data_IF_224101759898
#
_entry.id   IF_224101759898
#
_cell.length_a   1.000
_cell.length_b   1.000
_cell.length_c   1.000
_cell.angle_alpha   90.00
_cell.angle_beta   90.00
_cell.angle_gamma   90.00
#
_symmetry.space_group_name_H-M   'P 1'
#
loop_
_entity.id
_entity.type
_entity.pdbx_description
1 polymer ?
#
# COMPACT_ATOMS: atom_id res chain seq x y z
N UNK A 1 -1.08 -7.06 44.58
CA UNK A 1 -2.03 -5.86 43.79
C UNK A 1 -1.13 -5.54 42.59
N UNK A 2 -1.18 -5.64 41.57
CA UNK A 2 -0.67 -5.48 40.47
C UNK A 2 -0.72 -3.80 40.18
N UNK A 3 0.41 -3.22 40.00
CA UNK A 3 0.11 -1.88 39.66
C UNK A 3 -0.63 -1.82 38.34
N UNK A 4 -1.41 -0.58 38.13
CA UNK A 4 -1.69 -0.42 36.67
C UNK A 4 -0.63 -0.13 35.67
N UNK A 5 -0.91 -0.67 34.55
CA UNK A 5 0.05 -0.47 33.55
C UNK A 5 -0.21 1.39 33.42
N UNK A 6 1.59 1.72 33.07
CA UNK A 6 1.42 3.43 33.09
C UNK A 6 1.07 3.22 31.88
N UNK A 7 1.91 2.51 30.18
CA UNK A 7 1.58 2.90 28.77
C UNK A 7 0.73 1.71 28.74
N UNK A 8 0.02 2.48 27.42
CA UNK A 8 -0.64 1.45 26.54
C UNK A 8 -0.05 1.73 25.17
N UNK A 9 0.08 0.89 24.15
CA UNK A 9 0.66 0.87 23.02
C UNK A 9 0.14 0.03 22.21
N UNK A 10 -0.74 1.40 20.81
CA UNK A 10 -1.64 1.07 20.31
C UNK A 10 -1.00 0.52 18.96
N UNK A 11 -0.53 -0.61 18.22
CA UNK A 11 -0.32 -1.00 16.95
C UNK A 11 -1.43 -0.94 15.95
N UNK A 12 -1.37 0.01 15.04
CA UNK A 12 -1.87 0.33 14.03
C UNK A 12 -1.46 -0.50 12.49
N UNK A 13 -2.03 -1.19 12.00
CA UNK A 13 -1.61 -2.11 11.04
C UNK A 13 -1.05 -1.65 9.70
N UNK A 14 -0.35 -1.99 8.75
CA UNK A 14 -0.22 -1.71 7.28
C UNK A 14 -1.11 -2.10 6.51
N UNK A 15 -1.08 -2.19 5.09
CA UNK A 15 -1.66 -2.82 4.61
C UNK A 15 -1.79 -4.27 4.08
N UNK A 16 -3.17 -4.51 3.33
CA UNK A 16 -3.01 -6.07 3.42
C UNK A 16 -4.14 -6.73 4.29
N UNK A 17 -4.41 -8.15 4.34
CA UNK A 17 -5.32 -8.63 5.15
C UNK A 17 -4.48 -9.16 6.65
N UNK A 18 -4.22 -8.14 6.99
CA UNK A 18 -3.35 -8.41 8.55
C UNK A 18 -4.21 -8.70 9.51
N UNK A 19 -4.08 -10.37 9.87
CA UNK A 19 -4.96 -10.83 11.27
C UNK A 19 -4.64 -9.98 12.07
N UNK A 20 -5.19 -9.90 13.24
CA UNK A 20 -4.85 -9.78 14.65
C UNK A 20 -4.20 -10.92 14.74
N UNK A 21 -2.87 -10.06 15.55
CA UNK A 21 -1.69 -10.76 16.32
C UNK A 21 -0.86 -10.51 14.92
N UNK A 22 -0.53 -10.54 14.29
CA UNK A 22 0.45 -10.63 12.99
C UNK A 22 2.11 -9.57 12.66
N UNK A 23 1.21 -7.98 13.28
CA UNK A 23 1.77 -7.11 13.12
C UNK A 23 2.48 -7.35 14.63
N UNK A 24 1.77 -7.31 15.68
CA UNK A 24 1.97 -7.27 17.36
C UNK A 24 3.42 -8.61 16.99
N UNK A 25 3.22 -9.78 16.82
CA UNK A 25 4.07 -10.85 16.51
C UNK A 25 5.21 -10.39 15.91
N UNK A 26 5.44 -9.68 14.90
CA UNK A 26 6.95 -9.13 14.11
C UNK A 26 7.43 -7.81 14.79
N UNK A 27 6.84 -7.28 16.01
CA UNK A 27 7.16 -6.23 16.64
C UNK A 27 7.80 -7.76 18.27
N UNK A 28 6.72 -8.34 18.72
CA UNK A 28 7.97 -9.00 19.84
C UNK A 28 8.98 -9.59 19.36
N UNK A 29 8.75 -10.27 17.79
CA UNK A 29 10.12 -11.08 17.24
C UNK A 29 11.45 -9.82 17.89
N UNK A 30 10.96 -8.38 17.27
CA UNK A 30 12.29 -7.92 17.38
C UNK A 30 12.56 -7.59 19.15
N UNK A 31 11.56 -7.22 19.84
CA UNK A 31 11.85 -6.47 20.98
C UNK A 31 12.32 -8.14 22.19
N UNK A 32 11.79 -9.35 21.54
CA UNK A 32 12.56 -10.12 22.09
C UNK A 32 14.08 -10.76 21.40
N UNK A 33 14.57 -9.77 20.59
CA UNK A 33 16.30 -9.90 20.20
C UNK A 33 16.83 -8.58 20.83
N UNK A 34 15.70 -7.81 21.76
CA UNK A 34 16.67 -6.69 22.58
C UNK A 34 16.86 -7.41 23.79
N UNK A 35 15.71 -8.05 24.63
CA UNK A 35 15.49 -7.99 25.97
C UNK A 35 15.66 -9.68 26.16
N UNK A 36 15.79 -10.53 25.38
CA UNK A 36 15.39 -12.03 25.36
C UNK A 36 14.65 -12.39 26.46
N UNK A 37 15.21 -13.01 27.46
CA UNK A 37 14.54 -13.98 28.41
C UNK A 37 13.90 -12.26 29.45
N UNK A 38 14.23 -11.63 29.75
CA UNK A 38 13.80 -10.35 30.47
C UNK A 38 12.34 -9.74 29.93
N UNK A 39 12.19 -9.97 28.51
CA UNK A 39 11.05 -9.88 28.09
C UNK A 39 9.94 -10.80 28.55
N UNK A 40 8.70 -10.36 29.21
CA UNK A 40 7.70 -11.10 29.85
C UNK A 40 6.95 -10.71 28.79
N UNK A 41 5.52 -11.74 27.74
CA UNK A 41 4.67 -11.19 27.20
C UNK A 41 3.67 -12.10 27.63
N UNK A 42 2.59 -11.26 28.47
CA UNK A 42 1.39 -11.67 28.61
C UNK A 42 0.13 -11.82 27.36
N UNK A 43 -0.66 -12.57 27.30
CA UNK A 43 -1.75 -13.24 26.17
C UNK A 43 -3.01 -13.34 26.52
N UNK A 44 -3.77 -13.35 25.48
CA UNK A 44 -5.27 -13.60 25.88
C UNK A 44 -5.30 -15.29 25.56
N UNK A 45 -7.02 -15.17 25.65
CA UNK A 45 -7.40 -16.45 25.64
C UNK A 45 -7.30 -17.02 24.12
N UNK A 46 -7.11 -16.13 22.82
CA UNK A 46 -7.16 -16.21 21.56
C UNK A 46 -5.29 -16.28 20.84
N UNK A 47 -4.40 -16.37 22.28
CA UNK A 47 -2.93 -16.27 21.95
C UNK A 47 -2.56 -14.86 21.72
N UNK A 48 -3.22 -14.28 21.49
CA UNK A 48 -2.79 -13.00 20.98
C UNK A 48 -1.91 -12.13 22.70
N UNK A 49 -1.14 -11.26 22.09
CA UNK A 49 -0.72 -10.59 23.51
C UNK A 49 -1.22 -9.14 23.80
N UNK A 50 -1.11 -9.25 24.82
CA UNK A 50 -2.24 -8.13 25.28
C UNK A 50 -0.94 -7.21 26.28
N UNK A 51 -0.39 -8.02 26.80
CA UNK A 51 1.21 -7.12 28.10
C UNK A 51 2.55 -7.26 27.54
N UNK A 52 3.14 -6.48 27.86
CA UNK A 52 4.68 -6.16 27.61
C UNK A 52 5.12 -6.18 29.03
N UNK A 53 6.36 -6.94 29.52
CA UNK A 53 6.71 -6.45 30.95
C UNK A 53 8.41 -6.32 30.66
N UNK A 54 9.11 -5.36 31.17
CA UNK A 54 11.01 -5.83 31.64
C UNK A 54 11.43 -5.06 32.36
N UNK A 55 11.37 -5.93 33.66
CA UNK A 55 11.25 -5.16 34.93
C UNK A 55 10.39 -5.03 35.76
N UNK A 56 10.36 -3.91 35.62
CA UNK A 56 8.95 -3.21 36.81
C UNK A 56 8.44 -2.54 36.06
N UNK A 57 8.69 -2.13 34.39
CA UNK A 57 7.88 -1.70 33.62
C UNK A 57 6.60 -2.44 32.90
N UNK A 58 5.34 -2.31 32.93
CA UNK A 58 4.21 -3.24 32.52
C UNK A 58 3.72 -1.91 31.32
N UNK A 59 3.26 -2.65 29.85
CA UNK A 59 2.89 -2.24 28.91
C UNK A 59 1.74 -2.84 28.30
N UNK A 60 0.61 -2.17 28.23
CA UNK A 60 -0.88 -2.79 27.28
C UNK A 60 0.02 -2.87 25.94
N UNK A 61 -0.89 -3.94 25.42
CA UNK A 61 -0.27 -4.17 23.79
C UNK A 61 -2.34 -3.77 23.16
N UNK A 62 -2.53 -3.07 22.59
CA UNK A 62 -4.14 -2.83 21.40
C UNK A 62 -3.56 -2.87 20.13
N UNK A 63 -4.23 -3.71 19.17
CA UNK A 63 -4.58 -4.06 17.77
C UNK A 63 -5.39 -3.00 16.83
N UNK A 64 -5.02 -2.30 16.33
CA UNK A 64 -5.99 -2.04 15.23
C UNK A 64 -5.82 -2.45 14.16
N UNK A 65 -6.62 -3.51 13.50
CA UNK A 65 -7.19 -3.94 12.55
C UNK A 65 -8.32 -4.13 11.89
N UNK A 66 -7.83 -4.64 10.55
CA UNK A 66 -9.24 -4.35 9.76
C UNK A 66 -9.22 -5.41 8.66
N UNK A 67 -8.61 -6.77 8.87
CA UNK A 67 -9.38 -7.72 7.29
C UNK A 67 -10.18 -8.42 7.73
N UNK A 68 -11.15 -8.17 8.75
CA UNK A 68 -12.67 -8.41 8.57
C UNK A 68 -13.50 -7.38 8.03
N UNK A 69 -12.64 -6.27 7.77
CA UNK A 69 -13.49 -5.42 6.93
C UNK A 69 -12.82 -4.87 5.64
N UNK A 70 -11.42 -5.10 5.31
CA UNK A 70 -10.86 -5.35 4.09
C UNK A 70 -10.56 -6.66 3.44
N UNK A 71 -10.81 -8.01 4.14
CA UNK A 71 -10.57 -8.91 3.66
C UNK A 71 -11.12 -9.19 2.22
N UNK A 72 -9.87 -10.34 1.63
CA UNK A 72 -9.45 -10.62 0.88
C UNK A 72 -10.52 -10.99 -0.18
N UNK A 73 -11.30 -11.65 0.09
CA UNK A 73 -12.88 -12.02 -0.49
C UNK A 73 -13.44 -11.01 -0.72
N UNK A 74 -13.08 -9.39 -0.14
CA UNK A 74 -14.13 -8.40 -0.52
C UNK A 74 -13.10 -7.25 -1.17
N UNK A 75 -12.05 -7.16 -1.14
CA UNK A 75 -11.18 -6.57 -1.86
C UNK A 75 -10.79 -6.92 -3.34
N UNK A 76 -11.09 -8.38 -2.98
CA UNK A 76 -10.89 -8.83 -4.62
C UNK A 76 -11.83 -8.23 -5.76
N UNK A 77 -10.81 -7.23 -6.86
CA UNK A 77 -11.85 -7.24 -7.86
C UNK A 77 -11.88 -5.68 -7.93
N UNK A 78 -11.66 -4.98 -6.84
CA UNK A 78 -11.81 -3.01 -6.19
C UNK A 78 -10.67 -3.22 -6.94
N UNK A 79 -9.12 -3.47 -7.06
CA UNK A 79 -8.26 -2.62 -7.71
C UNK A 79 -7.87 -2.67 -9.47
N UNK A 80 -8.39 -1.70 -9.93
CA UNK A 80 -8.00 -1.35 -11.02
C UNK A 80 -6.63 -0.69 -12.14
N UNK A 81 -6.11 -1.48 -12.80
CA UNK A 81 -4.55 -1.16 -13.29
C UNK A 81 -5.14 0.51 -14.36
N UNK A 82 -6.14 0.57 -14.64
CA UNK A 82 -6.34 1.97 -15.06
C UNK A 82 -6.28 3.37 -14.30
N UNK A 83 -6.72 2.25 -13.03
CA UNK A 83 -6.85 3.85 -11.78
C UNK A 83 -5.07 4.56 -11.60
N UNK A 84 -4.04 3.47 -11.66
CA UNK A 84 -2.56 3.97 -11.80
C UNK A 84 -2.39 4.99 -12.99
N UNK A 85 -3.04 4.98 -13.63
CA UNK A 85 -2.85 5.71 -15.08
C UNK A 85 -3.64 7.20 -14.97
N UNK A 86 -4.75 7.37 -13.64
CA UNK A 86 -5.44 7.77 -13.94
C UNK A 86 -5.02 9.05 -12.56
N UNK A 87 -4.20 7.80 -11.06
CA UNK A 87 -3.48 8.85 -10.41
C UNK A 87 -2.34 9.46 -10.74
N UNK A 88 -1.87 9.15 -11.63
CA UNK A 88 -0.40 10.16 -12.19
C UNK A 88 -0.97 11.51 -12.68
N UNK A 89 -2.18 11.79 -13.02
CA UNK A 89 -2.86 13.06 -13.52
C UNK A 89 -3.29 13.68 -12.36
N UNK A 90 -2.87 13.14 -10.88
CA UNK A 90 -3.27 14.16 -9.71
C UNK A 90 -3.08 14.90 -9.37
N UNK A 91 -1.54 15.09 -9.32
CA UNK A 91 -0.35 15.91 -8.88
C UNK A 91 -1.03 17.58 -9.80
N UNK A 92 -0.88 17.33 -11.32
CA UNK A 92 -1.50 18.39 -11.84
C UNK A 92 -2.74 18.94 -12.16
N UNK A 93 -3.90 17.93 -11.66
CA UNK A 93 -5.60 18.69 -11.32
C UNK A 93 -5.62 18.91 -10.24
N UNK A 94 -4.50 18.61 -9.01
CA UNK A 94 -4.88 19.08 -7.21
C UNK A 94 -4.26 20.41 -7.60
N UNK A 95 -3.28 20.60 -8.30
CA UNK A 95 -2.44 21.92 -8.42
C UNK A 95 -3.39 23.36 -9.63
N UNK A 96 -4.27 22.60 -9.90
CA UNK A 96 -5.22 23.58 -10.99
C UNK A 96 -6.17 23.97 -10.30
N UNK A 97 -6.78 22.73 -9.43
CA UNK A 97 -7.96 23.18 -8.38
C UNK A 97 -7.60 24.00 -7.05
N UNK A 98 -6.29 24.49 -6.89
CA UNK A 98 -5.64 25.66 -6.07
C UNK A 98 -5.54 24.21 -4.23
N UNK A 99 -5.29 22.69 -4.62
CA UNK A 99 -5.54 21.81 -3.62
C UNK A 99 -3.76 21.78 -2.87
N UNK A 100 -3.47 22.19 -4.18
CA UNK A 100 -1.44 21.81 -3.47
C UNK A 100 -1.57 23.74 -3.46
N UNK A 101 -0.82 23.70 -2.76
CA UNK A 101 -0.50 25.14 -2.27
C UNK A 101 1.05 25.92 -2.42
N UNK A 102 1.11 26.85 -3.15
CA UNK A 102 2.45 27.12 -3.93
C UNK A 102 3.56 27.05 -2.54
N UNK A 103 3.32 27.61 -1.80
CA UNK A 103 4.48 27.18 -0.68
C UNK A 103 5.30 26.37 -0.27
N UNK A 104 3.73 25.07 -0.50
CA UNK A 104 4.31 23.90 -0.05
C UNK A 104 4.96 22.67 -1.17
N UNK A 105 4.50 22.92 -2.16
CA UNK A 105 4.64 22.73 -3.36
C UNK A 105 4.76 23.81 -4.64
N UNK A 106 5.99 23.69 -5.50
CA UNK A 106 5.94 24.83 -6.22
C UNK A 106 5.52 24.49 -7.64
N UNK A 107 5.07 25.12 -8.46
CA UNK A 107 5.00 24.78 -10.13
C UNK A 107 5.82 23.50 -10.98
N UNK A 108 6.70 24.11 -10.87
CA UNK A 108 7.86 23.02 -11.31
C UNK A 108 7.90 21.75 -11.21
N UNK A 109 7.55 21.96 -9.40
CA UNK A 109 7.98 20.25 -8.51
C UNK A 109 6.68 19.58 -9.27
N UNK A 110 5.35 20.14 -9.56
CA UNK A 110 4.18 19.37 -9.49
C UNK A 110 4.38 19.27 -11.07
N UNK A 111 4.34 20.16 -11.98
CA UNK A 111 4.76 19.54 -13.07
C UNK A 111 5.84 18.79 -13.53
N UNK A 112 7.08 19.16 -13.35
CA UNK A 112 8.24 17.45 -13.00
C UNK A 112 7.35 16.29 -12.78
N UNK A 113 7.09 16.30 -11.40
CA UNK A 113 6.14 14.79 -10.98
C UNK A 113 5.39 14.26 -11.98
N UNK A 114 4.08 15.20 -12.79
CA UNK A 114 3.45 15.11 -13.51
C UNK A 114 4.21 14.15 -14.99
N UNK A 115 5.28 14.95 -15.54
CA UNK A 115 5.73 14.55 -16.20
C UNK A 115 6.56 13.57 -15.90
N UNK A 116 6.90 12.78 -14.88
CA UNK A 116 7.83 11.53 -14.55
C UNK A 116 6.41 10.61 -14.76
N UNK A 117 5.83 10.45 -13.95
CA UNK A 117 4.51 9.66 -13.55
C UNK A 117 4.10 9.27 -14.55
N UNK A 118 3.34 9.75 -15.52
CA UNK A 118 2.43 9.55 -16.90
C UNK A 118 3.69 8.47 -17.60
N UNK A 119 4.60 8.86 -17.79
CA UNK A 119 5.31 7.74 -18.61
C UNK A 119 6.33 6.86 -17.78
N UNK A 120 5.95 6.75 -16.97
CA UNK A 120 6.42 5.86 -15.76
C UNK A 120 4.86 4.67 -15.54
N UNK A 121 4.22 5.61 -15.44
CA UNK A 121 2.88 4.21 -15.62
C UNK A 121 2.58 3.69 -16.99
N UNK A 122 2.79 4.22 -17.87
CA UNK A 122 2.90 3.68 -19.31
C UNK A 122 3.87 2.60 -19.10
N UNK A 123 4.93 3.13 -18.67
CA UNK A 123 6.29 1.94 -18.72
C UNK A 123 5.58 0.70 -17.76
N UNK A 124 5.40 0.99 -16.34
CA UNK A 124 4.59 0.05 -15.71
C UNK A 124 3.69 -1.10 -16.60
N UNK A 125 3.00 -0.65 -17.50
CA UNK A 125 1.51 -1.92 -17.65
C UNK A 125 2.74 -2.88 -19.30
N UNK A 126 3.74 -2.71 -19.42
CA UNK A 126 4.10 -4.07 -19.98
C UNK A 126 4.87 -4.90 -19.36
N UNK A 127 5.12 -4.56 -17.44
CA UNK A 127 5.84 -4.86 -16.28
C UNK A 127 4.76 -5.82 -16.21
N UNK A 128 3.62 -5.24 -15.78
CA UNK A 128 2.06 -5.96 -15.37
C UNK A 128 1.58 -7.24 -16.54
N UNK A 129 1.95 -6.81 -17.81
CA UNK A 129 1.11 -7.78 -19.10
C UNK A 129 2.57 -8.97 -18.73
N UNK A 130 3.75 -8.73 -18.67
CA UNK A 130 4.96 -9.48 -18.33
C UNK A 130 4.84 -10.24 -17.32
N UNK A 131 4.99 -10.20 -15.91
CA UNK A 131 4.18 -10.87 -14.66
C UNK A 131 2.66 -11.69 -15.03
N UNK A 132 1.88 -11.03 -15.60
CA UNK A 132 0.29 -11.86 -15.92
C UNK A 132 0.78 -13.03 -16.97
N UNK A 133 1.89 -13.15 -17.72
CA UNK A 133 2.01 -13.65 -18.71
C UNK A 133 2.87 -14.72 -18.00
N UNK A 134 4.03 -14.54 -17.14
CA UNK A 134 4.27 -15.74 -16.56
C UNK A 134 3.81 -16.30 -14.99
N UNK A 135 3.09 -15.47 -14.62
CA UNK A 135 1.91 -16.38 -13.39
C UNK A 135 0.91 -17.41 -14.22
N UNK A 136 0.35 -16.81 -15.36
CA UNK A 136 -0.34 -17.79 -16.07
C UNK A 136 0.57 -19.28 -16.82
N UNK A 137 1.63 -18.86 -17.44
CA UNK A 137 2.44 -20.05 -17.29
C UNK A 137 2.60 -21.50 -16.31
N UNK A 138 2.94 -20.25 -15.26
CA UNK A 138 3.55 -20.87 -13.81
C UNK A 138 2.06 -21.43 -13.60
N UNK A 139 0.70 -21.13 -13.48
CA UNK A 139 -0.12 -21.58 -13.14
C UNK A 139 -0.97 -22.82 -13.95
N UNK A 140 -0.53 -22.86 -15.00
CA UNK A 140 -0.70 -24.11 -16.36
C UNK A 140 -0.08 -25.26 -15.99
N UNK A 141 1.38 -24.94 -15.56
CA UNK A 141 2.30 -25.96 -15.59
C UNK A 141 1.89 -26.49 -14.49
N UNK A 142 1.55 -25.96 -13.30
CA UNK A 142 0.92 -26.52 -11.68
C UNK A 142 -0.24 -27.42 -12.25
N UNK A 143 -1.04 -26.82 -12.84
CA UNK A 143 -2.68 -27.60 -13.39
C UNK A 143 -1.95 -28.55 -14.39
N UNK A 144 -1.43 -28.35 -15.03
CA UNK A 144 -1.13 -29.66 -15.84
C UNK A 144 -0.18 -31.17 -15.21
N UNK A 145 0.07 -30.41 -14.25
CA UNK A 145 0.66 -31.86 -13.38
C UNK A 145 -0.22 -32.46 -11.89
N UNK A 146 -1.06 -31.40 -11.93
CA UNK A 146 -2.74 -32.13 -11.05
C UNK A 146 -3.42 -32.95 -11.81
N UNK A 147 -3.87 -32.31 -13.07
CA UNK A 147 -4.76 -32.59 -13.60
C UNK A 147 -4.93 -33.58 -15.04
N UNK A 148 -5.59 -35.05 -14.82
CA UNK A 148 -5.27 -35.42 -15.86
C UNK A 148 -5.23 -35.58 -17.47
N UNK A 149 -4.42 -35.25 -18.58
CA UNK A 149 -4.66 -35.11 -19.75
C UNK A 149 -6.41 -35.17 -20.27
N UNK A 150 -6.56 -33.70 -20.92
CA UNK A 150 -7.80 -34.26 -21.43
C UNK A 150 -8.07 -34.71 -22.50
N UNK A 151 -9.44 -35.51 -22.63
CA UNK A 151 -9.63 -36.69 -23.59
C UNK A 151 -10.06 -36.21 -25.11
N UNK A 152 -9.77 -36.91 -25.94
CA UNK A 152 -10.08 -36.30 -27.33
C UNK A 152 -11.18 -35.54 -27.88
N UNK A 153 -12.24 -36.21 -26.57
CA UNK A 153 -13.78 -35.97 -26.90
C UNK A 153 -13.42 -34.33 -26.00
N UNK A 154 -12.91 -34.11 -25.04
CA UNK A 154 -13.00 -32.87 -24.44
C UNK A 154 -12.48 -31.61 -25.05
N UNK A 155 -11.39 -32.06 -26.26
CA UNK A 155 -10.89 -31.03 -27.01
C UNK A 155 -11.34 -30.56 -28.12
N UNK A 156 -12.80 -31.37 -28.08
CA UNK A 156 -14.08 -30.94 -29.45
C UNK A 156 -15.01 -30.56 -28.94
N UNK A 157 -15.09 -30.53 -27.16
CA UNK A 157 -16.60 -30.34 -27.12
C UNK A 157 -16.75 -28.78 -27.03
N UNK A 158 -17.74 -27.65 -27.61
CA UNK A 158 -17.80 -26.76 -27.77
C UNK A 158 -18.13 -25.90 -26.36
N UNK A 159 -18.65 -26.68 -25.80
CA UNK A 159 -19.02 -26.38 -24.56
C UNK A 159 -17.81 -26.12 -23.23
N UNK A 160 -17.14 -27.66 -23.14
CA UNK A 160 -16.01 -27.09 -22.33
C UNK A 160 -15.10 -25.79 -22.96
N UNK A 161 -14.64 -25.87 -24.23
CA UNK A 161 -13.94 -24.45 -24.56
C UNK A 161 -14.70 -23.34 -24.32
N UNK A 162 -15.97 -22.90 -24.37
CA UNK A 162 -16.69 -21.97 -24.26
C UNK A 162 -16.59 -22.04 -22.53
N UNK A 163 -16.52 -22.91 -21.44
CA UNK A 163 -16.25 -22.94 -20.12
C UNK A 163 -15.15 -22.24 -20.03
N UNK A 164 -13.96 -22.87 -20.11
CA UNK A 164 -12.67 -22.78 -20.67
C UNK A 164 -12.26 -21.25 -21.03
N UNK A 165 -12.93 -20.61 -22.22
CA UNK A 165 -12.37 -19.56 -22.66
C UNK A 165 -13.35 -18.50 -21.32
N UNK A 166 -14.51 -18.82 -21.14
CA UNK A 166 -15.13 -18.09 -19.95
C UNK A 166 -14.47 -17.85 -18.68
N UNK A 167 -13.89 -19.24 -18.43
CA UNK A 167 -12.93 -19.11 -17.07
C UNK A 167 -11.65 -18.65 -17.38
N UNK A 168 -10.95 -18.18 -18.59
CA UNK A 168 -9.34 -17.64 -18.46
C UNK A 168 -9.83 -16.11 -19.12
N UNK A 169 -10.77 -15.74 -19.61
CA UNK A 169 -11.46 -14.65 -18.90
C UNK A 169 -11.71 -14.02 -17.66
N UNK A 170 -12.28 -14.59 -17.40
CA UNK A 170 -12.48 -14.36 -15.67
C UNK A 170 -11.56 -14.71 -14.69
N UNK A 171 -10.58 -15.31 -15.37
CA UNK A 171 -9.33 -15.80 -14.67
C UNK A 171 -8.53 -14.68 -14.41
N UNK A 172 -9.12 -13.90 -13.26
CA UNK A 172 -7.99 -12.93 -12.37
C UNK A 172 -6.84 -14.13 -12.19
N UNK A 173 -5.63 -12.94 -12.36
CA UNK A 173 -3.98 -13.66 -11.77
C UNK A 173 -3.56 -13.57 -10.71
N UNK A 174 -2.83 -14.35 -10.20
CA UNK A 174 -1.86 -13.98 -8.99
C UNK A 174 -1.69 -12.68 -8.63
N UNK A 175 -0.91 -12.31 -9.64
CA UNK A 175 -0.48 -10.42 -10.15
C UNK A 175 -1.87 -9.46 -9.62
N UNK A 176 -3.00 -10.06 -9.86
CA UNK A 176 -4.32 -8.90 -9.76
C UNK A 176 -5.05 -9.35 -8.47
N UNK A 177 -4.36 -10.49 -8.07
CA UNK A 177 -4.78 -11.02 -6.45
C UNK A 177 -4.04 -10.18 -5.37
N UNK A 178 -2.60 -10.15 -5.70
CA UNK A 178 -1.84 -9.56 -4.99
C UNK A 178 -1.95 -7.82 -4.97
N UNK A 179 -2.32 -7.60 -6.20
CA UNK A 179 -2.77 -5.96 -6.11
C UNK A 179 -3.57 -5.40 -5.86
N UNK A 180 -4.59 -6.22 -5.73
CA UNK A 180 -6.05 -6.40 -4.54
C UNK A 180 -6.12 -6.24 -3.24
N UNK A 181 -4.64 -6.97 -3.37
CA UNK A 181 -4.23 -7.30 -1.17
C UNK A 181 -3.64 -5.82 -0.69
N UNK A 182 -2.68 -5.52 -1.90
CA UNK A 182 -1.86 -4.15 -1.52
C UNK A 182 -2.11 -2.98 -1.65
N UNK A 183 -2.37 -2.68 -2.75
CA UNK A 183 -3.09 -1.38 -3.45
C UNK A 183 -4.55 -1.33 -3.16
N UNK A 184 -5.41 -2.68 -3.36
CA UNK A 184 -6.68 -2.24 -2.95
C UNK A 184 -7.02 -1.67 -1.39
N UNK A 185 -6.66 -2.04 -0.84
CA UNK A 185 -6.74 -1.47 0.24
C UNK A 185 -6.39 0.12 0.47
N UNK A 186 -5.68 0.25 -0.09
CA UNK A 186 -5.15 1.98 -0.06
C UNK A 186 -6.40 2.44 -0.75
N UNK A 187 -7.12 2.05 -2.22
CA UNK A 187 -7.84 2.52 -2.99
C UNK A 187 -9.15 2.73 -2.26
N UNK A 188 -9.43 1.38 -1.45
CA UNK A 188 -10.58 0.94 -0.81
C UNK A 188 -11.28 2.05 0.18
N UNK A 189 -9.80 2.22 1.06
CA UNK A 189 -9.59 3.20 2.52
C UNK A 189 -10.09 4.60 2.13
N UNK A 190 -9.28 4.86 0.83
CA UNK A 190 -9.67 6.51 0.56
C UNK A 190 -10.97 6.44 -0.26
N UNK A 191 -11.51 6.04 -0.82
CA UNK A 191 -12.88 5.46 -1.77
C UNK A 191 -13.68 5.81 -0.37
N UNK A 192 -13.45 5.21 0.28
CA UNK A 192 -14.61 5.42 1.48
C UNK A 192 -14.69 6.75 2.07
N UNK A 193 -13.41 7.03 2.30
CA UNK A 193 -13.51 8.08 2.71
C UNK A 193 -13.88 9.66 2.06
N UNK A 194 -13.63 9.64 0.90
CA UNK A 194 -13.76 10.31 -0.02
C UNK A 194 -15.74 10.40 -0.48
N UNK A 195 -16.00 9.34 -0.22
CA UNK A 195 -17.72 9.03 -0.48
C UNK A 195 -17.55 8.70 -1.50
N UNK A 196 -16.76 8.14 -2.69
CA UNK A 196 -16.56 7.87 -3.85
C UNK A 196 -16.87 6.71 -4.29
N UNK A 197 -17.71 5.97 -4.93
CA UNK A 197 -18.08 4.78 -5.82
C UNK A 197 -17.97 4.63 -7.32
N UNK A 198 -16.76 3.50 -7.43
CA UNK A 198 -16.36 3.02 -8.35
C UNK A 198 -17.79 2.35 -9.37
N UNK A 199 -18.35 1.30 -8.81
CA UNK A 199 -18.76 0.34 -8.89
C UNK A 199 -19.66 -0.72 -8.25
N UNK A 200 -20.20 -1.11 -8.38
CA UNK A 200 -20.92 -2.30 -7.10
C UNK A 200 -20.32 -3.02 -5.64
N UNK A 201 -18.60 -3.48 -6.50
CA UNK A 201 -17.79 -3.80 -5.58
C UNK A 201 -17.30 -2.62 -4.78
N UNK A 202 -17.40 -1.62 -4.85
CA UNK A 202 -16.88 -0.20 -4.22
C UNK A 202 -17.52 0.16 -3.12
N UNK A 203 -19.07 -0.06 -3.61
CA UNK A 203 -20.74 0.18 -2.89
C UNK A 203 -20.16 -0.25 -1.53
N UNK A 204 -20.20 -1.78 -1.82
CA UNK A 204 -20.06 -2.56 -0.89
C UNK A 204 -18.74 -2.32 0.26
N UNK A 205 -18.40 -1.02 0.31
CA UNK A 205 -16.88 -0.48 1.03
C UNK A 205 -16.80 0.93 1.45
N UNK A 206 -17.77 1.42 0.90
CA UNK A 206 -18.22 2.77 1.44
C UNK A 206 -17.99 3.06 2.97
N UNK A 207 -18.46 2.24 3.67
CA UNK A 207 -18.27 2.26 5.41
C UNK A 207 -16.55 2.15 5.50
N UNK A 208 -15.83 1.29 4.83
CA UNK A 208 -14.61 0.82 5.14
C UNK A 208 -13.75 1.78 5.63
N UNK A 209 -13.36 3.06 5.87
CA UNK A 209 -12.81 4.14 6.22
C UNK A 209 -13.25 4.65 7.99
N UNK A 210 -14.76 4.61 7.80
CA UNK A 210 -15.37 5.09 9.11
C UNK A 210 -15.41 3.30 9.84
N UNK A 211 -15.73 2.62 9.71
CA UNK A 211 -15.47 0.84 10.20
C UNK A 211 -14.26 1.11 10.74
N UNK A 212 -13.11 1.28 10.28
CA UNK A 212 -11.76 1.05 10.41
C UNK A 212 -11.36 2.57 11.69
N UNK A 213 -11.53 3.33 11.57
CA UNK A 213 -11.40 4.35 12.25
C UNK A 213 -12.22 4.21 13.74
N UNK A 214 -13.07 3.59 13.62
CA UNK A 214 -13.92 3.01 15.24
C UNK A 214 -13.00 2.03 15.84
N UNK A 215 -12.62 0.77 14.58
CA UNK A 215 -11.42 -0.35 15.26
C UNK A 215 -10.33 0.87 16.29
N UNK A 216 -10.12 1.72 15.63
CA UNK A 216 -9.03 2.54 16.44
C UNK A 216 -9.05 3.29 17.33
N UNK A 217 -10.40 3.87 17.23
CA UNK A 217 -11.40 4.46 18.79
C UNK A 217 -11.41 3.61 19.76
N UNK A 218 -12.44 2.13 19.22
CA UNK A 218 -12.59 1.25 19.96
C UNK A 218 -11.18 0.66 20.98
N UNK A 219 -10.01 0.42 20.36
CA UNK A 219 -8.74 0.08 20.93
C UNK A 219 -8.23 1.43 21.93
N UNK A 220 -8.20 2.82 21.82
CA UNK A 220 -7.67 4.05 22.65
C UNK A 220 -9.15 3.73 23.80
N UNK A 221 -9.85 3.66 23.38
CA UNK A 221 -11.07 3.53 24.69
C UNK A 221 -10.70 2.02 24.91
N UNK A 222 -10.51 1.26 24.79
CA UNK A 222 -9.87 0.33 25.83
C UNK A 222 -8.53 0.27 26.69
N UNK A 223 -7.93 1.25 25.99
CA UNK A 223 -6.64 1.36 26.90
C UNK A 223 -6.78 2.30 28.03
N UNK A 224 -7.68 2.92 27.69
CA UNK A 224 -8.34 4.10 29.23
C UNK A 224 -9.17 3.01 30.13
N UNK A 225 -10.03 2.12 29.55
CA UNK A 225 -10.66 1.07 30.68
C UNK A 225 -9.65 0.10 31.38
N UNK A 226 -8.59 0.09 30.77
CA UNK A 226 -7.69 -0.42 31.13
C UNK A 226 -6.45 0.31 32.66
N UNK A 227 -7.14 1.50 32.43
CA UNK A 227 -6.13 2.45 33.36
C UNK A 227 -4.46 2.79 32.56
N UNK A 228 -4.16 3.12 31.64
CA UNK A 228 -3.26 3.52 31.11
C UNK A 228 -3.44 4.97 30.83
N UNK A 229 -2.23 5.25 32.07
CA UNK A 229 -2.10 7.12 31.67
C UNK A 229 -1.55 7.77 30.57
N UNK A 230 -0.71 6.95 29.83
CA UNK A 230 -0.24 7.20 28.43
C UNK A 230 -0.43 6.06 27.39
N UNK A 231 -0.63 6.63 26.50
CA UNK A 231 -0.99 5.97 25.42
C UNK A 231 0.00 6.21 24.05
N UNK A 232 1.09 5.73 23.99
CA UNK A 232 1.89 5.21 22.67
C UNK A 232 1.49 4.76 21.49
N UNK A 233 1.13 5.30 19.96
CA UNK A 233 0.73 4.31 19.29
C UNK A 233 2.05 4.06 17.79
N UNK A 234 2.23 2.87 17.35
CA UNK A 234 2.97 2.63 16.35
C UNK A 234 2.42 2.17 15.23
N UNK A 235 2.52 2.80 14.22
CA UNK A 235 1.78 2.66 12.71
C UNK A 235 2.30 2.21 11.63
N UNK A 236 2.31 1.64 11.36
CA UNK A 236 2.76 1.16 9.90
C UNK A 236 2.07 0.92 8.61
N UNK A 237 2.93 2.20 7.63
CA UNK A 237 2.32 1.90 6.25
C UNK A 237 1.12 2.66 6.13
N UNK A 238 -0.05 1.99 5.61
CA UNK A 238 -1.48 2.59 5.64
C UNK A 238 -2.05 3.28 6.94
N UNK A 239 -1.52 2.44 8.38
CA UNK A 239 -2.16 2.68 9.39
C UNK A 239 -1.09 4.04 9.61
N UNK A 240 -0.32 4.48 9.14
CA UNK A 240 -0.03 6.06 9.36
C UNK A 240 -1.19 7.10 8.96
N UNK A 241 -1.23 6.60 8.28
CA UNK A 241 -2.49 7.56 7.12
C UNK A 241 -3.55 7.24 8.25
N UNK A 242 -4.58 5.95 8.50
CA UNK A 242 -5.36 6.24 9.34
C UNK A 242 -5.18 6.62 10.73
N UNK A 243 -4.33 6.55 11.50
CA UNK A 243 -3.69 7.31 12.53
C UNK A 243 -3.94 8.79 12.16
N UNK A 244 -3.10 9.05 11.09
CA UNK A 244 -3.13 10.91 10.79
C UNK A 244 -5.20 11.32 11.17
N UNK A 245 -5.80 10.43 10.30
CA UNK A 245 -6.83 10.90 9.97
C UNK A 245 -7.63 10.75 11.48
N UNK A 246 -7.42 9.76 12.41
CA UNK A 246 -7.72 9.13 13.70
C UNK A 246 -7.38 10.97 14.33
N UNK A 247 -6.43 11.27 14.15
CA UNK A 247 -5.73 12.44 15.29
C UNK A 247 -6.59 13.64 14.44
N UNK A 248 -6.11 13.99 13.50
CA UNK A 248 -7.23 15.08 13.31
C UNK A 248 -8.43 15.18 13.21
N UNK A 249 -9.49 14.13 13.39
CA UNK A 249 -10.67 14.18 13.43
C UNK A 249 -11.03 14.30 11.81
N UNK A 250 -10.30 14.30 10.51
CA UNK A 250 -10.96 14.16 9.40
C UNK A 250 -11.90 13.12 9.05
N UNK A 251 -12.45 12.49 10.24
CA UNK A 251 -13.82 12.13 9.79
C UNK A 251 -14.53 11.66 10.54
N UNK A 252 -14.54 13.01 11.70
CA UNK A 252 -15.51 12.82 13.20
C UNK A 252 -17.09 12.77 11.92
N UNK A 253 -17.19 13.72 11.19
CA UNK A 253 -18.29 13.83 10.31
C UNK A 253 -18.94 11.92 10.07
N UNK A 254 -17.74 11.85 9.78
CA UNK A 254 -18.65 9.83 9.35
C UNK A 254 -18.71 9.10 10.16
N UNK A 255 -18.20 9.07 11.85
CA UNK A 255 -18.88 8.38 12.77
C UNK A 255 -19.46 8.98 13.86
N UNK A 256 -20.77 9.17 13.28
CA UNK A 256 -22.44 9.51 13.61
C UNK A 256 -22.52 10.55 14.67
N UNK A 257 -22.56 11.35 14.05
CA UNK A 257 -23.57 12.45 14.46
C UNK A 257 -23.51 13.64 15.62
N UNK A 258 -23.01 13.10 16.74
CA UNK A 258 -23.19 13.57 18.08
C UNK A 258 -22.25 13.26 19.00
N UNK A 259 -21.07 12.24 19.09
CA UNK A 259 -19.89 12.74 19.82
C UNK A 259 -18.67 12.42 18.94
N UNK A 260 -18.53 13.97 19.65
CA UNK A 260 -16.78 14.14 18.98
C UNK A 260 -16.40 13.56 19.31
N UNK A 261 -15.02 13.47 18.70
CA UNK A 261 -13.72 12.35 19.04
C UNK A 261 -13.42 12.70 20.48
N UNK A 262 -13.73 11.75 21.42
CA UNK A 262 -13.43 11.80 22.76
C UNK A 262 -11.70 12.41 22.84
N UNK A 263 -12.45 14.00 22.72
CA UNK A 263 -11.07 14.76 23.16
C UNK A 263 -9.96 14.69 24.02
N UNK A 264 -10.64 14.28 25.32
CA UNK A 264 -9.68 14.06 26.50
C UNK A 264 -9.48 12.97 26.31
N UNK A 265 -9.41 11.82 25.58
CA UNK A 265 -9.00 10.41 25.73
C UNK A 265 -7.51 10.91 24.38
N UNK A 266 -8.16 11.47 23.45
CA UNK A 266 -6.79 11.78 22.72
C UNK A 266 -5.45 12.42 22.99
N UNK A 267 -5.41 13.70 24.34
CA UNK A 267 -5.22 14.04 25.27
C UNK A 267 -3.80 13.04 25.91
N UNK A 268 -4.22 11.80 26.09
CA UNK A 268 -3.27 11.09 26.89
C UNK A 268 -2.33 9.91 25.56
N UNK A 269 -2.72 10.63 24.64
CA UNK A 269 -1.60 10.28 23.57
C UNK A 269 -0.32 11.21 23.33
N UNK A 270 0.61 10.60 23.89
CA UNK A 270 2.16 11.49 24.05
C UNK A 270 3.40 11.26 23.17
N UNK A 271 2.77 9.98 21.79
CA UNK A 271 3.67 9.75 21.51
C UNK A 271 3.69 8.84 20.04
N UNK A 272 4.00 9.12 18.98
CA UNK A 272 3.63 8.37 17.64
C UNK A 272 4.66 7.88 16.91
N UNK A 273 4.87 6.77 16.55
CA UNK A 273 5.84 6.18 16.16
C UNK A 273 5.70 5.54 14.14
N UNK A 274 5.76 6.22 13.89
CA UNK A 274 5.16 5.78 12.09
C UNK A 274 6.41 5.08 11.30
N UNK A 275 6.42 4.35 10.70
CA UNK A 275 7.12 3.17 10.03
C UNK A 275 6.29 3.17 8.42
N UNK A 276 6.92 3.31 7.72
CA UNK A 276 6.46 3.22 6.45
C UNK A 276 6.06 4.39 5.69
N UNK A 277 5.80 5.21 6.33
CA UNK A 277 4.57 6.02 6.37
C UNK A 277 4.21 7.04 4.64
N UNK A 278 3.68 6.52 3.98
CA UNK A 278 3.55 7.23 3.18
C UNK A 278 2.73 8.71 3.04
N UNK A 279 2.44 9.07 4.30
CA UNK A 279 1.27 10.46 4.31
C UNK A 279 1.90 11.54 3.44
N UNK A 280 3.11 11.76 2.98
CA UNK A 280 3.56 12.77 1.99
C UNK A 280 3.26 12.46 0.48
N UNK A 281 2.86 11.24 0.50
CA UNK A 281 2.63 10.61 -0.91
C UNK A 281 1.25 11.02 -0.88
N UNK A 282 0.20 10.78 0.41
CA UNK A 282 -1.05 11.09 0.66
C UNK A 282 -1.50 12.90 0.33
N UNK A 283 -0.61 13.37 1.22
CA UNK A 283 -0.91 15.01 0.81
C UNK A 283 -0.88 15.55 -0.70
N UNK A 284 0.21 14.58 -1.41
CA UNK A 284 0.18 15.11 -2.85
C UNK A 284 -0.60 14.82 -3.51
N UNK A 285 -1.11 13.42 -3.52
CA UNK A 285 -2.22 12.86 -4.29
C UNK A 285 -3.88 13.12 -3.86
N UNK A 286 -3.51 12.62 -2.47
CA UNK A 286 -5.45 12.94 -2.28
C UNK A 286 -5.00 14.21 -0.98
N UNK A 287 -4.53 15.77 -1.40
CA UNK A 287 -4.75 16.94 -0.57
C UNK A 287 -6.01 16.84 0.39
N UNK A 288 -6.94 16.75 -0.13
CA UNK A 288 -8.38 17.34 0.68
C UNK A 288 -7.94 16.58 1.88
N UNK A 289 -7.70 14.86 1.75
CA UNK A 289 -8.01 14.15 2.72
C UNK A 289 -7.46 14.79 4.19
N UNK A 290 -6.08 15.52 3.46
CA UNK A 290 -4.99 15.37 4.13
C UNK A 290 -4.97 17.32 5.02
N UNK A 291 -5.90 17.76 4.99
CA UNK A 291 -6.31 19.08 5.02
C UNK A 291 -6.07 18.90 7.10
N UNK A 292 -4.90 19.60 7.37
CA UNK A 292 -4.50 20.49 9.29
C UNK A 292 -5.93 20.90 9.45
N UNK A 293 -6.84 20.03 10.08
CA UNK A 293 -7.44 20.60 11.51
C UNK A 293 -6.99 19.76 12.22
N UNK A 294 -5.65 20.16 13.18
CA UNK A 294 -5.98 19.41 14.58
C UNK A 294 -7.00 19.59 15.30
N UNK A 295 -7.40 18.53 15.49
CA UNK A 295 -8.74 18.35 16.95
C UNK A 295 -7.93 19.22 17.62
N UNK A 296 -8.63 20.81 18.09
CA UNK A 296 -8.07 21.76 19.12
C UNK A 296 -8.13 21.61 20.14
N UNK A 297 -7.07 20.52 20.38
CA UNK A 297 -6.42 20.31 21.58
C UNK A 297 -5.14 21.04 21.77
N UNK A 298 -5.51 22.79 23.07
CA UNK A 298 -4.87 23.59 22.61
C UNK A 298 -3.78 22.98 23.19
N UNK A 299 -2.30 23.51 23.22
CA UNK A 299 -1.05 22.42 23.70
C UNK A 299 -0.89 21.50 23.84
N UNK A 300 -1.58 20.39 22.47
CA UNK A 300 -1.38 19.21 23.16
C UNK A 300 -0.29 19.18 22.17
N UNK A 301 1.24 18.56 22.48
CA UNK A 301 2.41 18.00 22.18
C UNK A 301 2.45 16.67 21.82
N UNK A 302 2.71 16.35 20.38
CA UNK A 302 2.82 14.54 20.24
C UNK A 302 4.38 14.74 20.54
N UNK A 303 5.50 13.65 20.71
CA UNK A 303 6.44 13.17 20.19
C UNK A 303 6.41 12.08 18.78
N UNK A 304 6.43 13.13 17.96
CA UNK A 304 6.50 12.14 16.36
C UNK A 304 8.09 11.78 16.16
N UNK A 305 7.76 10.87 16.21
CA UNK A 305 9.01 9.71 15.66
C UNK A 305 8.76 9.03 14.09
N UNK A 306 9.07 9.70 13.16
CA UNK A 306 9.23 8.87 11.69
C UNK A 306 9.95 7.97 11.12
N UNK A 307 9.99 6.93 11.14
CA UNK A 307 11.05 5.71 10.45
C UNK A 307 11.24 5.41 8.84
N UNK A 308 12.15 6.12 7.95
CA UNK A 308 12.24 5.39 6.80
C UNK A 308 13.27 5.07 6.23
N UNK A 309 13.12 4.01 5.20
CA UNK A 309 14.31 2.96 5.26
C UNK A 309 14.70 3.90 3.41
N UNK A 310 15.50 4.15 2.72
CA UNK A 310 16.16 4.96 1.77
C UNK A 310 15.53 4.05 0.24
N UNK A 311 15.60 2.72 0.77
CA UNK A 311 14.51 1.61 -0.79
C UNK A 311 13.30 1.74 -0.37
N UNK A 312 12.67 1.84 0.64
CA UNK A 312 11.31 2.17 0.55
C UNK A 312 10.60 2.72 -0.48
N UNK A 313 9.74 2.49 -1.40
CA UNK A 313 9.34 3.22 -2.10
C UNK A 313 7.87 3.85 -1.84
N UNK A 314 7.47 3.75 -0.50
CA UNK A 314 6.16 3.84 0.31
C UNK A 314 6.36 5.38 0.92
N UNK A 315 8.06 4.94 2.26
CA UNK A 315 8.19 6.11 3.23
C UNK A 315 8.78 7.22 2.34
N UNK A 316 8.25 8.24 3.25
CA UNK A 316 8.97 8.90 2.68
C UNK A 316 9.69 10.30 4.16
N UNK A 317 10.21 11.19 4.26
CA UNK A 317 9.95 12.32 4.98
C UNK A 317 9.47 13.18 5.44
N UNK A 318 8.82 13.22 6.53
CA UNK A 318 7.55 14.21 6.73
C UNK A 318 8.17 15.23 7.11
N UNK A 319 7.65 16.25 6.20
CA UNK A 319 8.53 17.79 6.23
C UNK A 319 7.03 18.58 6.40
N UNK A 320 5.73 18.32 6.87
CA UNK A 320 4.83 19.06 6.50
C UNK A 320 3.71 18.82 7.44
N UNK A 321 4.01 18.13 8.60
CA UNK A 321 3.85 17.19 9.51
C UNK A 321 3.97 18.05 10.72
N UNK A 322 4.24 18.90 10.36
CA UNK A 322 4.91 19.49 12.18
C UNK A 322 3.50 20.06 13.35
N UNK A 323 2.59 20.41 12.69
CA UNK A 323 1.08 20.45 13.59
C UNK A 323 0.49 19.79 14.95
N UNK A 324 1.07 19.32 15.32
CA UNK A 324 1.47 18.41 16.67
C UNK A 324 2.77 18.44 17.62
N UNK A 325 3.49 19.21 16.97
CA UNK A 325 4.74 18.79 16.96
C UNK A 325 5.90 18.80 15.93
N UNK A 326 6.77 18.78 16.71
CA UNK A 326 7.65 18.27 15.10
C UNK A 326 8.26 17.39 15.28
N UNK A 327 8.33 16.76 13.51
CA UNK A 327 8.74 15.35 13.56
C UNK A 327 10.34 15.25 13.35
N UNK A 328 10.91 14.01 14.15
CA UNK A 328 11.45 13.17 14.12
C UNK A 328 11.90 12.12 12.80
N UNK A 329 12.78 12.84 11.87
CA UNK A 329 12.76 11.70 11.03
C UNK A 329 13.65 10.75 11.09
N UNK A 330 13.97 9.69 11.03
CA UNK A 330 14.76 8.94 11.36
C UNK A 330 15.09 7.96 9.91
N UNK A 331 16.48 7.92 9.45
CA UNK A 331 16.78 7.68 8.27
C UNK A 331 17.58 6.25 8.28
N UNK A 332 16.46 4.95 7.97
CA UNK A 332 17.05 3.56 8.20
C UNK A 332 18.38 3.36 7.25
N UNK A 333 19.68 2.32 7.48
CA UNK A 333 20.23 2.49 6.57
C UNK A 333 20.35 0.80 6.50
N UNK A 334 19.66 0.15 6.72
CA UNK A 334 19.66 -1.36 7.16
C UNK A 334 17.88 -1.54 7.30
N UNK A 335 17.67 -2.55 7.00
CA UNK A 335 16.37 -2.87 6.64
C UNK A 335 15.55 -4.10 5.66
N UNK A 336 16.38 -4.51 4.43
CA UNK A 336 16.34 -4.94 3.40
C UNK A 336 16.49 -4.26 1.87
N UNK A 337 16.42 -5.31 0.91
CA UNK A 337 16.53 -4.35 -0.55
C UNK A 337 15.13 -3.89 -0.66
N UNK A 338 14.57 -3.55 -2.07
CA UNK A 338 13.16 -3.13 -2.44
C UNK A 338 11.99 -4.07 -1.84
N UNK A 339 12.34 -4.94 -1.51
CA UNK A 339 11.07 -5.87 -1.27
C UNK A 339 10.87 -6.23 -0.17
N UNK A 340 11.73 -5.91 1.24
CA UNK A 340 11.76 -6.30 2.22
C UNK A 340 11.71 -5.26 3.12
N UNK A 341 12.49 -3.92 2.17
CA UNK A 341 12.67 -2.70 3.02
C UNK A 341 11.20 -1.67 3.75
N UNK A 342 9.86 -2.29 3.05
CA UNK A 342 8.67 -1.51 3.34
C UNK A 342 7.92 -2.63 4.65
N UNK A 343 8.67 -3.82 5.01
CA UNK A 343 8.28 -4.79 5.88
C UNK A 343 8.63 -5.38 7.05
N UNK A 344 10.22 -4.48 7.00
CA UNK A 344 11.04 -5.53 8.18
C UNK A 344 11.84 -4.05 8.95
N UNK A 345 11.02 -3.75 9.65
CA UNK A 345 11.26 -2.52 10.70
C UNK A 345 11.57 -2.97 11.89
N UNK A 346 10.72 -4.13 12.17
CA UNK A 346 10.88 -5.16 13.69
C UNK A 346 12.23 -5.32 13.44
N UNK A 347 13.38 -4.84 12.38
CA UNK A 347 14.58 -5.46 12.51
C UNK A 347 16.04 -4.45 12.53
N UNK A 348 15.26 -3.16 13.00
CA UNK A 348 15.90 -1.69 12.79
C UNK A 348 16.56 -1.28 13.92
N UNK A 349 17.76 -1.69 14.54
CA UNK A 349 18.36 -0.95 15.80
C UNK A 349 17.75 0.26 16.00
N UNK A 350 18.04 1.20 15.51
CA UNK A 350 17.44 2.56 15.50
C UNK A 350 15.50 2.31 15.74
N UNK A 351 14.65 1.80 15.09
CA UNK A 351 13.21 1.52 15.38
C UNK A 351 13.29 1.28 16.83
N UNK A 352 13.70 0.16 17.50
CA UNK A 352 14.26 -1.12 18.51
C UNK A 352 14.80 -0.10 19.58
N UNK A 353 15.79 0.26 19.47
CA UNK A 353 16.27 1.81 20.36
C UNK A 353 14.80 2.78 21.25
N UNK A 354 14.61 3.77 19.70
CA UNK A 354 13.72 4.46 20.24
C UNK A 354 12.22 4.23 20.50
N UNK A 355 12.05 3.04 20.11
CA UNK A 355 10.30 2.23 20.47
C UNK A 355 11.25 2.21 22.08
N UNK A 356 11.42 1.49 22.33
CA UNK A 356 11.91 0.88 23.79
C UNK A 356 12.17 2.03 24.81
N UNK A 357 12.82 2.77 24.39
CA UNK A 357 13.31 3.76 25.32
C UNK A 357 12.32 4.60 25.73
N UNK A 358 10.91 4.72 24.56
CA UNK A 358 9.73 5.59 25.26
C UNK A 358 8.44 4.23 25.70
N UNK A 359 8.98 3.10 25.49
CA UNK A 359 8.00 2.37 25.87
C UNK A 359 8.40 1.51 27.14
N UNK A 360 9.63 1.51 27.60
CA UNK A 360 10.34 0.66 28.68
C UNK A 360 11.45 1.77 29.16
N UNK A 361 11.28 3.23 28.93
CA UNK A 361 12.47 3.84 29.58
C UNK A 361 13.78 3.72 29.05
N UNK A 362 14.04 2.84 28.84
CA UNK A 362 15.29 2.18 28.09
C UNK A 362 16.02 2.07 26.93
N UNK A 363 16.58 2.49 26.23
CA UNK A 363 17.34 2.39 24.61
C UNK A 363 17.77 0.74 24.66
N UNK A 364 17.42 0.00 23.88
CA UNK A 364 17.87 -1.47 23.69
C UNK A 364 17.95 -1.43 22.62
N UNK A 365 19.35 -1.92 22.24
CA UNK A 365 19.69 -2.59 21.08
C UNK A 365 19.09 -3.90 20.29
N UNK A 366 18.93 -4.74 19.54
CA UNK A 366 18.97 -6.11 19.42
C UNK A 366 20.30 -6.76 18.83
N UNK A 367 19.72 -7.60 20.29
CA UNK A 367 21.40 -8.36 20.47
C UNK A 367 21.40 -9.68 18.77
N UNK A 368 22.05 -9.46 17.93
CA UNK A 368 21.96 -10.20 17.00
C UNK A 368 23.59 -10.54 16.65
N UNK A 369 24.12 -11.77 16.04
CA UNK A 369 25.37 -12.58 15.59
C UNK A 369 25.47 -11.73 14.59
N UNK A 370 26.86 -11.49 14.42
CA UNK A 370 27.44 -10.90 13.51
C UNK A 370 27.36 -11.59 11.78
N UNK A 371 27.05 -12.63 11.93
CA UNK A 371 26.77 -13.39 10.50
C UNK A 371 25.25 -13.00 10.32
N UNK A 372 24.31 -13.13 10.98
CA UNK A 372 22.62 -12.55 10.63
C UNK A 372 22.63 -11.07 10.03
N UNK A 373 23.96 -10.07 10.53
CA UNK A 373 23.78 -8.75 9.92
C UNK A 373 24.46 -8.58 8.84
N UNK A 374 25.63 -9.59 8.29
CA UNK A 374 25.99 -9.93 6.95
C UNK A 374 24.89 -10.65 6.10
N UNK A 375 24.45 -11.58 6.39
CA UNK A 375 23.50 -12.10 5.56
C UNK A 375 22.19 -10.93 5.59
N UNK A 376 21.72 -9.97 6.19
CA UNK A 376 20.69 -9.09 5.76
C UNK A 376 21.30 -8.13 4.60
N UNK A 377 22.44 -7.79 5.25
CA UNK A 377 23.64 -6.78 4.03
C UNK A 377 23.15 -7.69 2.61
N UNK A 378 24.09 -8.47 2.52
CA UNK A 378 24.46 -9.68 1.39
C UNK A 378 22.29 -9.58 0.65
N UNK A 379 21.62 -9.61 1.57
CA UNK A 379 20.40 -10.13 0.78
C UNK A 379 20.04 -8.88 0.81
N UNK A 380 19.84 -7.43 1.45
CA UNK A 380 20.02 -6.39 0.81
C UNK A 380 20.45 -5.77 -0.52
N UNK A 381 21.45 -6.30 -0.40
CA UNK A 381 22.54 -5.95 -2.18
C UNK A 381 22.06 -6.89 -3.05
N UNK A 382 21.67 -7.86 -2.66
CA UNK A 382 21.15 -8.93 -3.78
C UNK A 382 20.10 -8.48 -4.11
N UNK A 383 18.86 -8.21 -3.38
CA UNK A 383 17.63 -7.64 -3.93
C UNK A 383 17.51 -6.06 -4.73
N UNK A 384 19.00 -5.55 -4.12
CA UNK A 384 18.29 -4.28 -4.89
C UNK A 384 19.24 -4.48 -6.36
N UNK A 385 20.60 -5.44 -6.46
CA UNK A 385 20.80 -5.16 -7.52
C UNK A 385 20.06 -6.65 -8.63
N UNK A 386 19.55 -7.18 -8.41
CA UNK A 386 18.31 -8.66 -8.92
C UNK A 386 17.30 -7.13 -9.23
N UNK A 387 16.67 -6.44 -8.48
CA UNK A 387 15.19 -6.06 -8.79
C UNK A 387 14.78 -4.98 -9.94
N UNK A 388 16.41 -4.32 -10.24
CA UNK A 388 15.55 -4.03 -12.14
C UNK A 388 16.28 -4.57 -12.94
N UNK A 389 16.68 -5.72 -12.57
CA UNK A 389 17.40 -6.16 -13.91
C UNK A 389 15.91 -7.64 -14.07
N UNK A 390 15.26 -8.15 -12.88
CA UNK A 390 13.93 -8.63 -12.90
C UNK A 390 13.08 -7.29 -13.45
N UNK A 391 13.00 -6.61 -13.16
CA UNK A 391 11.69 -5.53 -13.77
C UNK A 391 11.66 -5.54 -15.08
N UNK A 392 13.52 -5.13 -15.70
CA UNK A 392 13.60 -5.25 -17.17
C UNK A 392 13.44 -6.36 -18.10
N UNK A 393 13.38 -7.14 -17.40
CA UNK A 393 13.27 -8.65 -17.94
C UNK A 393 12.31 -9.20 -17.98
N UNK A 394 10.89 -8.65 -17.42
CA UNK A 394 9.59 -7.93 -16.82
C UNK A 394 8.70 -7.51 -18.17
N UNK A 395 9.59 -6.40 -18.20
CA UNK A 395 9.08 -4.93 -18.93
C UNK A 395 9.68 -5.57 -20.64
N UNK A 396 10.80 -6.06 -21.22
CA UNK A 396 11.14 -7.34 -22.02
C UNK A 396 9.98 -8.04 -22.55
N UNK A 397 9.52 -8.86 -21.69
CA UNK A 397 8.52 -9.89 -22.04
C UNK A 397 7.31 -9.53 -21.82
N UNK A 398 6.58 -8.12 -21.42
CA UNK A 398 5.34 -7.89 -21.43
C UNK A 398 5.09 -7.06 -22.50
N UNK A 399 6.60 -6.18 -23.25
CA UNK A 399 6.87 -5.22 -24.23
C UNK A 399 7.01 -6.35 -25.43
N UNK A 400 7.18 -7.14 -25.89
CA UNK A 400 7.14 -8.06 -26.63
C UNK A 400 5.49 -8.64 -27.10
N UNK A 401 4.76 -8.79 -25.89
CA UNK A 401 3.23 -9.54 -26.27
C UNK A 401 2.67 -7.89 -26.33
N UNK A 402 2.99 -6.35 -26.01
CA UNK A 402 1.92 -5.42 -26.48
C UNK A 402 2.55 -5.07 -28.07
N UNK A 403 3.84 -5.43 -28.34
CA UNK A 403 4.38 -4.91 -29.59
C UNK A 403 3.85 -6.33 -30.33
N UNK A 404 4.10 -7.37 -30.27
CA UNK A 404 3.32 -8.28 -30.79
C UNK A 404 2.31 -8.90 -31.31
N UNK A 405 0.80 -8.36 -30.38
CA UNK A 405 -0.03 -7.96 -30.75
C UNK A 405 -0.42 -6.89 -32.05
N UNK A 406 0.07 -5.83 -32.28
CA UNK A 406 -0.28 -5.46 -33.57
C UNK A 406 0.69 -6.20 -34.41
N UNK A 407 1.64 -5.95 -34.56
CA UNK A 407 2.64 -6.50 -35.50
C UNK A 407 1.99 -8.31 -36.28
N UNK A 408 1.76 -8.38 -35.02
CA UNK A 408 1.31 -10.24 -35.76
C UNK A 408 -0.01 -10.32 -36.79
N UNK A 409 -1.15 -9.50 -36.30
CA UNK A 409 -2.29 -9.43 -37.53
C UNK A 409 -1.63 -8.56 -38.82
N UNK A 410 -0.60 -7.69 -38.53
CA UNK A 410 -0.05 -6.76 -39.78
C UNK A 410 0.80 -7.66 -40.99
N UNK A 411 1.81 -9.01 -40.20
CA UNK A 411 2.10 -9.49 -40.58
C UNK A 411 1.46 -10.61 -41.39
N UNK A 412 0.25 -10.81 -40.61
CA UNK A 412 -0.89 -12.52 -41.19
C UNK A 412 -1.51 -11.54 -42.40
N UNK A 413 -2.21 -10.21 -42.37
CA UNK A 413 -2.77 -9.68 -43.60
C UNK A 413 -1.91 -9.05 -44.77
N UNK A 414 -0.45 -9.30 -44.53
CA UNK A 414 0.61 -9.06 -45.60
C UNK A 414 0.79 -10.09 -46.51
N UNK A 415 0.31 -11.42 -46.15
CA UNK A 415 0.31 -12.91 -46.24
C UNK A 415 0.21 -12.97 -47.78
N UNK A 416 -0.93 -12.24 -48.19
CA UNK A 416 -1.37 -12.29 -49.33
C UNK A 416 -0.42 -11.61 -50.89
N UNK A 417 0.01 -10.58 -50.07
CA UNK A 417 0.59 -9.77 -51.02
C UNK A 417 2.10 -10.24 -51.02
N UNK A 418 2.58 -10.80 -50.00
CA UNK A 418 3.86 -11.00 -49.75
C UNK A 418 4.21 -12.49 -51.16
N UNK A 419 2.88 -13.26 -51.19
CA UNK A 419 2.34 -14.26 -52.13
C UNK A 419 2.73 -13.63 -53.79
N UNK A 420 1.90 -12.62 -53.51
CA UNK A 420 1.87 -12.00 -54.70
C UNK A 420 3.32 -10.92 -55.41
N UNK A 421 4.17 -10.47 -54.75
CA UNK A 421 5.67 -10.45 -54.98
C UNK A 421 5.38 -8.86 -54.97
N UNK A 422 4.41 -8.05 -54.26
CA UNK A 422 4.28 -6.93 -54.32
C UNK A 422 4.82 -6.15 -52.47
N UNK A 423 6.42 -5.75 -52.35
CA UNK A 423 6.63 -5.27 -51.14
C UNK A 423 6.82 -3.74 -51.11
N UNK A 424 5.74 -3.27 -51.48
CA UNK A 424 4.89 -2.15 -51.32
C UNK A 424 3.95 -1.96 -50.05
N UNK A 425 3.09 -2.77 -50.62
CA UNK A 425 2.09 -3.26 -50.25
C UNK A 425 2.05 -3.74 -48.49
N UNK A 426 2.67 -4.94 -48.81
CA UNK A 426 3.77 -5.22 -47.81
C UNK A 426 4.13 -4.05 -46.31
N UNK A 427 4.80 -3.49 -46.91
CA UNK A 427 5.48 -2.34 -46.00
C UNK A 427 4.25 -1.48 -45.55
N UNK A 428 3.42 -0.88 -46.29
CA UNK A 428 2.42 -0.12 -45.98
C UNK A 428 1.08 -0.74 -45.14
N UNK A 429 1.02 -1.92 -45.21
CA UNK A 429 0.29 -2.57 -44.28
C UNK A 429 0.48 -2.93 -42.58
N UNK A 430 1.94 -3.39 -42.84
CA UNK A 430 2.72 -3.35 -41.67
C UNK A 430 2.87 -1.75 -40.68
N UNK A 431 3.25 -0.54 -41.74
CA UNK A 431 2.81 0.68 -41.21
C UNK A 431 1.74 1.15 -40.24
N UNK A 432 0.69 0.51 -41.14
CA UNK A 432 -0.81 1.16 -40.85
C UNK A 432 -1.24 0.70 -39.35
N UNK A 433 -0.88 -0.72 -38.98
CA UNK A 433 -0.96 -1.96 -38.45
C UNK A 433 -0.26 -1.23 -37.23
N UNK A 434 0.94 -0.97 -37.31
CA UNK A 434 1.70 0.05 -36.18
C UNK A 434 1.45 1.13 -35.83
N UNK A 435 1.35 2.03 -36.77
CA UNK A 435 0.58 3.55 -36.60
C UNK A 435 -0.76 3.64 -35.72
N UNK A 436 -1.83 2.65 -36.15
CA UNK A 436 -2.82 2.58 -35.26
C UNK A 436 -2.74 2.22 -34.20
N UNK A 437 -1.57 1.24 -33.73
CA UNK A 437 -1.54 0.50 -32.03
C UNK A 437 -0.83 1.92 -31.59
N UNK A 438 -0.04 2.85 -32.39
CA UNK A 438 0.75 3.22 -31.40
C UNK A 438 -0.17 4.87 -31.21
N UNK A 439 -1.31 5.24 -32.31
CA UNK A 439 -2.59 6.07 -32.17
C UNK A 439 -3.15 5.38 -30.84
N UNK A 440 -3.90 3.92 -31.27
CA UNK A 440 -4.53 3.81 -30.05
C UNK A 440 -4.03 4.04 -28.24
N UNK A 441 -2.65 3.17 -28.28
CA UNK A 441 -2.01 3.35 -27.29
C UNK A 441 -1.97 5.00 -26.82
N UNK A 442 -1.77 6.01 -27.86
CA UNK A 442 -1.61 7.37 -27.27
C UNK A 442 -3.08 8.28 -27.22
N UNK A 443 -4.06 7.63 -28.35
CA UNK A 443 -5.48 8.21 -27.63
C UNK A 443 -5.94 7.48 -25.99
N UNK A 444 -5.74 6.53 -25.73
CA UNK A 444 -6.15 5.48 -24.70
C UNK A 444 -5.48 6.24 -23.61
N UNK A 445 -4.47 6.40 -23.53
CA UNK A 445 -3.25 7.30 -21.87
C UNK A 445 -3.72 8.83 -22.17
N UNK A 446 -4.14 9.58 -23.33
CA UNK A 446 -4.11 10.93 -23.30
C UNK A 446 -5.41 11.47 -23.18
N UNK A 447 -6.56 11.03 -24.12
CA UNK A 447 -7.18 11.36 -23.81
C UNK A 447 -8.66 10.86 -22.66
N UNK A 448 -8.78 9.25 -22.87
CA UNK A 448 -9.72 8.84 -22.09
C UNK A 448 -9.17 8.77 -20.51
N UNK A 449 -7.75 7.99 -20.27
CA UNK A 449 -7.55 8.55 -19.12
C UNK A 449 -7.49 9.21 -18.39
N UNK A 450 -6.93 11.05 -19.06
CA UNK A 450 -7.05 12.30 -18.74
C UNK A 450 -9.03 12.44 -18.08
N UNK A 451 -9.57 12.27 -19.05
CA UNK A 451 -10.74 12.51 -19.08
C UNK A 451 -11.49 11.88 -17.95
N UNK A 452 -11.42 10.37 -17.78
CA UNK A 452 -11.64 9.95 -16.33
C UNK A 452 -11.19 10.32 -15.00
N UNK A 453 -9.53 10.35 -15.39
CA UNK A 453 -8.49 11.06 -14.12
C UNK A 453 -9.72 12.51 -13.65
N UNK A 454 -9.90 13.32 -14.54
CA UNK A 454 -11.05 14.62 -13.70
C UNK A 454 -11.81 14.44 -13.64
N UNK A 455 -12.96 13.20 -14.02
CA UNK A 455 -13.96 12.89 -13.11
C UNK A 455 -13.74 12.31 -12.51
N UNK A 456 -12.82 11.58 -12.00
CA UNK A 456 -12.57 10.85 -10.25
C UNK A 456 -12.09 12.01 -9.70
N UNK A 457 -11.04 13.03 -10.44
CA UNK A 457 -10.71 13.90 -8.90
C UNK A 457 -11.45 14.95 -8.66
N UNK A 458 -12.83 15.14 -9.66
CA UNK A 458 -13.55 15.91 -9.62
C UNK A 458 -14.89 15.09 -8.60
N UNK A 459 -14.81 14.41 -8.48
CA UNK A 459 -16.02 13.43 -6.95
C UNK A 459 -14.84 13.53 -5.58
N UNK A 460 -13.47 12.93 -5.97
CA UNK A 460 -12.82 12.72 -4.99
C UNK A 460 -12.67 14.30 -4.25
N UNK A 461 -12.66 15.62 -4.60
CA UNK A 461 -12.65 17.17 -4.29
C UNK A 461 -13.76 17.65 -3.79
N UNK A 462 -14.62 17.18 -3.87
CA UNK A 462 -16.16 17.65 -3.51
C UNK A 462 -16.66 16.79 -2.36
N UNK A 463 -16.16 15.71 -1.91
CA UNK A 463 -16.37 15.20 -0.34
C UNK A 463 -15.37 15.81 0.35
#
# INVERSE_FOLDING_TARGET
MDQPPDVGLLVVHGIGEQRRGETTEKLLRGLHECYGDRLRVERDAAGAARGLRVGARTVRVYEVHWATILGKARVTGTFRWKLLHELAWFPWLNWKAGLLRAPEYTRLQVLAWTILLVPMTLAAFPVYWGLGLIAKLVAGVREARTEPPPSLRDVFSREKRRERSRRAAESRTVVDDVLDSYAGDVVNYMTSLCRVAFDDAHRQLDTAARDILACFYEQLAAAHRDGCREVQILAHSLGTVVTYHALTGACAELVDGDTPPHQPKLASITRVYTIGSPLEKFRFFWPATIRGRAVGVEGWRVQWDNFRHLFDPVAGRLRRFSSWGGVTNHALLRGGGVLRSHVVYERSETVLSVLTAGLFGEACAPRRPEWRRTLDLVTSTAENLATPVVLVALWLVGASFVVATPIIPGWLFSLPFRWLGWPGWVTAIQLVFLGSALITLAHFTIVDVRGSAKRWHAQWTRS
#
